data_IF_212431404516
#
_entry.id   IF_212431404516
#
_cell.length_a   1.000
_cell.length_b   1.000
_cell.length_c   1.000
_cell.angle_alpha   90.00
_cell.angle_beta   90.00
_cell.angle_gamma   90.00
#
_symmetry.space_group_name_H-M   'P 1'
#
loop_
_entity.id
_entity.type
_entity.pdbx_description
1 polymer ?
#
# COMPACT_ATOMS: atom_id res chain seq x y z
N UNK A 1 -1.17 -12.14 24.22
CA UNK A 1 -0.07 -12.05 22.41
C UNK A 1 -0.65 -11.87 21.59
N UNK A 2 -1.27 -10.99 20.96
CA UNK A 2 -1.58 -10.98 19.75
C UNK A 2 -0.08 -11.21 18.76
N UNK A 3 -0.27 -12.09 18.06
CA UNK A 3 0.69 -12.45 17.18
C UNK A 3 0.34 -11.21 15.83
N UNK A 4 1.38 -10.51 15.65
CA UNK A 4 1.71 -9.86 14.16
C UNK A 4 1.30 -10.71 13.51
N UNK A 5 0.21 -10.21 12.35
CA UNK A 5 0.05 -10.22 11.30
C UNK A 5 1.24 -11.09 10.33
N UNK A 6 1.42 -12.25 10.18
CA UNK A 6 2.55 -12.45 8.90
C UNK A 6 2.99 -11.53 7.62
N UNK A 7 1.64 -11.32 6.85
CA UNK A 7 1.95 -10.35 5.77
C UNK A 7 2.49 -9.11 6.35
N UNK A 8 1.99 -8.34 7.36
CA UNK A 8 2.25 -7.01 8.48
C UNK A 8 3.76 -7.19 8.81
N UNK A 9 4.51 -8.04 9.32
CA UNK A 9 5.78 -8.15 9.77
C UNK A 9 6.63 -8.45 8.26
N UNK A 10 5.77 -9.02 7.32
CA UNK A 10 7.14 -9.37 6.15
C UNK A 10 6.63 -7.85 5.46
N UNK A 11 6.45 -6.82 5.58
CA UNK A 11 6.22 -5.89 5.06
C UNK A 11 7.29 -5.05 5.95
N UNK A 12 7.29 -4.96 7.39
CA UNK A 12 8.33 -4.42 8.32
C UNK A 12 9.67 -4.71 8.38
N UNK A 13 9.72 -5.88 7.81
CA UNK A 13 10.77 -6.55 7.95
C UNK A 13 11.43 -6.43 6.59
N UNK A 14 10.42 -6.10 5.34
CA UNK A 14 11.58 -5.97 3.67
C UNK A 14 11.51 -4.53 3.57
N UNK A 15 10.90 -3.76 4.28
CA UNK A 15 11.06 -2.05 4.09
C UNK A 15 12.37 -1.95 4.94
N UNK A 16 12.44 -2.92 6.16
CA UNK A 16 13.90 -2.26 7.07
C UNK A 16 15.08 -2.68 6.43
N UNK A 17 15.09 -3.77 5.66
CA UNK A 17 16.15 -5.09 5.12
C UNK A 17 16.19 -3.75 3.41
N UNK A 18 15.70 -3.59 3.24
CA UNK A 18 15.54 -2.84 1.34
C UNK A 18 14.86 -4.17 0.40
N UNK A 19 14.59 -5.14 0.73
CA UNK A 19 14.24 -6.19 -0.30
C UNK A 19 12.67 -5.70 -0.57
N UNK A 20 12.06 -4.90 0.25
CA UNK A 20 10.58 -4.27 -0.51
C UNK A 20 11.14 -2.97 -0.90
N UNK A 21 11.47 -2.58 -1.74
CA UNK A 21 12.25 -1.10 -2.54
C UNK A 21 10.74 -0.16 -2.28
N UNK A 22 10.88 0.71 -1.82
CA UNK A 22 9.90 1.90 -2.07
C UNK A 22 10.12 2.91 -3.60
N UNK A 23 8.92 3.09 -3.60
CA UNK A 23 8.75 4.11 -5.41
C UNK A 23 10.11 4.30 -6.04
N UNK A 24 10.32 2.90 -6.78
CA UNK A 24 11.05 2.51 -7.57
C UNK A 24 9.81 2.00 -8.56
N UNK A 25 10.33 2.33 -10.07
CA UNK A 25 9.15 2.10 -10.79
C UNK A 25 8.60 0.74 -11.22
N UNK A 26 8.85 -0.30 -10.35
CA UNK A 26 8.00 -1.52 -10.21
C UNK A 26 7.66 -1.74 -8.72
N UNK A 27 8.13 -0.94 -7.91
CA UNK A 27 7.98 -1.33 -6.41
C UNK A 27 6.36 -1.31 -6.28
N UNK A 28 5.41 -2.35 -5.49
CA UNK A 28 4.62 -2.35 -5.31
C UNK A 28 3.84 -1.98 -3.70
N UNK A 29 4.77 -1.12 -3.54
CA UNK A 29 4.98 0.14 -2.27
C UNK A 29 5.10 1.31 -2.59
N UNK A 30 4.77 2.69 -2.45
CA UNK A 30 5.25 3.76 -2.67
C UNK A 30 4.45 4.59 -1.18
N UNK A 31 5.13 5.70 -1.18
CA UNK A 31 4.55 6.95 -0.18
C UNK A 31 3.90 7.86 -1.55
N UNK A 32 2.87 8.50 -0.97
CA UNK A 32 2.04 9.47 -1.52
C UNK A 32 1.24 10.14 -0.12
N UNK A 33 1.39 11.65 -0.86
CA UNK A 33 0.71 12.27 0.68
C UNK A 33 0.90 12.16 2.09
N UNK A 34 2.40 11.68 2.08
CA UNK A 34 2.45 10.91 3.57
C UNK A 34 2.02 9.98 4.21
N UNK A 35 1.85 9.10 2.76
CA UNK A 35 0.67 7.51 3.31
C UNK A 35 1.77 6.39 2.93
N UNK A 36 1.56 5.56 3.42
CA UNK A 36 1.97 4.51 2.42
C UNK A 36 0.84 3.32 1.50
N UNK A 37 1.36 3.77 0.25
CA UNK A 37 0.52 3.50 -0.87
C UNK A 37 1.02 1.49 -1.17
N UNK A 38 -0.26 0.43 -0.93
CA UNK A 38 0.10 -1.11 -1.37
C UNK A 38 -0.98 -1.32 -2.46
N UNK A 39 0.13 -1.67 -3.38
CA UNK A 39 -0.28 -1.92 -4.79
C UNK A 39 -1.40 -3.36 -4.76
N UNK A 40 -2.43 -3.16 -4.81
CA UNK A 40 -3.34 -4.61 -5.04
C UNK A 40 -3.94 -4.83 -6.27
N UNK A 41 -3.82 -6.04 -6.59
CA UNK A 41 -3.36 -7.45 -6.02
C UNK A 41 -1.94 -7.91 -5.66
N UNK A 42 -0.90 -6.94 -6.91
CA UNK A 42 0.40 -7.49 -6.73
C UNK A 42 1.35 -7.24 -5.33
N UNK A 43 0.93 -6.94 -4.29
CA UNK A 43 1.79 -7.01 -3.46
C UNK A 43 1.52 -8.32 -2.33
N UNK A 44 0.46 -8.92 -2.39
CA UNK A 44 0.27 -9.99 -1.60
C UNK A 44 0.20 -11.18 -2.88
N UNK A 45 0.21 -11.08 -3.67
CA UNK A 45 0.86 -12.01 -5.24
C UNK A 45 2.22 -12.11 -4.62
N UNK A 46 2.92 -10.99 -4.48
CA UNK A 46 4.49 -11.27 -4.44
C UNK A 46 4.93 -11.69 -3.26
N UNK A 47 4.02 -11.21 -2.31
CA UNK A 47 4.46 -11.88 -0.66
C UNK A 47 3.96 -13.39 -0.60
N UNK A 48 3.36 -14.07 -1.24
CA UNK A 48 2.61 -15.17 -1.56
C UNK A 48 3.57 -16.40 -2.34
N UNK A 49 4.30 -15.59 -3.17
CA UNK A 49 4.81 -16.25 -4.52
C UNK A 49 6.70 -16.43 -3.89
N UNK A 50 7.03 -15.15 -2.96
CA UNK A 50 8.31 -15.15 -2.03
C UNK A 50 8.16 -16.01 -1.08
N UNK A 51 7.03 -16.71 -0.40
CA UNK A 51 6.74 -17.66 1.21
C UNK A 51 6.64 -18.73 0.79
N UNK A 52 5.81 -19.25 -0.72
CA UNK A 52 5.27 -20.05 -0.79
C UNK A 52 5.67 -20.57 -1.91
N UNK A 53 6.18 -20.22 -2.92
CA UNK A 53 6.30 -20.74 -4.23
C UNK A 53 4.76 -20.53 -4.93
N UNK A 54 3.78 -20.69 -4.21
CA UNK A 54 2.65 -20.72 -5.08
C UNK A 54 2.06 -18.73 -5.72
N UNK A 55 1.54 -19.08 -6.98
CA UNK A 55 1.28 -18.20 -7.69
C UNK A 55 -0.20 -18.46 -7.99
N UNK A 56 -0.87 -19.12 -7.76
CA UNK A 56 -2.32 -19.58 -7.78
C UNK A 56 -3.01 -18.27 -6.38
N UNK A 57 -4.39 -18.69 -5.79
CA UNK A 57 -5.39 -17.63 -5.61
C UNK A 57 -5.18 -17.51 -4.22
N UNK A 58 -4.51 -18.14 -3.52
CA UNK A 58 -4.21 -18.59 -1.94
C UNK A 58 -3.87 -16.87 -1.23
N UNK A 59 -3.20 -15.99 -2.00
CA UNK A 59 -3.03 -14.21 -1.71
C UNK A 59 -4.36 -13.77 -1.54
N UNK A 60 -5.05 -14.02 -2.00
CA UNK A 60 -6.69 -13.66 -1.53
C UNK A 60 -7.36 -13.60 0.14
N UNK A 61 -6.48 -14.90 0.61
CA UNK A 61 -6.71 -14.86 1.79
C UNK A 61 -5.91 -14.06 2.91
N UNK A 62 -4.48 -13.97 2.59
CA UNK A 62 -3.89 -12.73 3.18
C UNK A 62 -4.24 -11.35 3.51
N UNK A 63 -5.11 -11.33 2.04
CA UNK A 63 -5.46 -9.70 1.96
C UNK A 63 -6.91 -9.56 2.38
N UNK A 64 -7.45 -10.75 2.87
CA UNK A 64 -8.80 -10.56 3.59
C UNK A 64 -8.39 -10.64 5.24
N UNK A 65 -7.31 -10.99 5.66
CA UNK A 65 -6.45 -11.25 6.93
C UNK A 65 -5.92 -9.97 6.88
N UNK A 66 -5.05 -9.29 6.18
CA UNK A 66 -4.53 -7.49 6.17
C UNK A 66 -6.05 -6.81 5.75
N UNK A 67 -7.16 -7.14 5.09
CA UNK A 67 -8.53 -6.08 5.69
C UNK A 67 -9.14 -5.87 7.27
N UNK A 68 -8.72 -7.44 7.84
CA UNK A 68 -9.27 -7.49 9.31
C UNK A 68 -8.68 -6.16 10.19
N UNK A 69 -7.24 -6.14 10.09
CA UNK A 69 -6.39 -5.75 10.58
C UNK A 69 -6.78 -3.53 11.00
N UNK A 70 -7.70 -3.58 9.99
CA UNK A 70 -8.48 -2.44 10.27
C UNK A 70 -7.14 -0.79 9.64
N UNK A 71 -5.51 -1.15 9.31
CA UNK A 71 -4.85 -0.11 9.34
C UNK A 71 -5.06 0.38 7.48
N UNK A 72 -5.75 0.32 6.97
CA UNK A 72 -5.93 0.70 5.67
C UNK A 72 -7.29 2.16 5.96
N UNK A 73 -7.23 3.13 5.39
CA UNK A 73 -7.48 3.88 5.18
C UNK A 73 -9.12 3.69 4.32
N UNK A 74 -10.31 4.17 4.85
CA UNK A 74 -11.56 4.14 3.70
C UNK A 74 -11.97 5.59 3.37
N UNK A 75 -12.31 5.84 1.96
CA UNK A 75 -12.84 6.78 1.80
C UNK A 75 -14.18 7.16 2.22
N UNK A 76 -14.99 7.90 2.00
CA UNK A 76 -16.19 9.15 2.83
C UNK A 76 -17.26 7.75 2.03
N UNK A 77 -16.83 6.91 0.86
CA UNK A 77 -17.99 5.82 0.18
C UNK A 77 -17.95 4.78 0.96
N UNK A 78 -16.79 4.39 2.16
CA UNK A 78 -16.56 3.31 2.76
C UNK A 78 -15.92 2.51 1.87
N UNK A 79 -15.23 2.71 0.77
CA UNK A 79 -14.31 1.95 0.17
C UNK A 79 -12.74 1.70 0.65
N UNK A 80 -12.59 0.84 0.42
CA UNK A 80 -10.67 0.73 0.99
C UNK A 80 -9.79 0.50 0.00
N UNK A 81 -9.75 0.48 -1.46
CA UNK A 81 -9.28 0.93 -2.53
C UNK A 81 -9.74 1.67 -3.23
N UNK A 82 -8.12 2.38 -3.06
CA UNK A 82 -7.41 4.00 -3.50
C UNK A 82 -6.79 3.75 -4.78
N UNK A 83 -7.25 4.84 -5.49
CA UNK A 83 -6.96 5.04 -7.04
C UNK A 83 -5.42 5.73 -7.10
N UNK A 84 -4.56 5.66 -7.38
CA UNK A 84 -3.78 6.72 -7.36
C UNK A 84 -3.21 6.83 -9.38
N UNK A 85 -2.73 7.73 -9.60
CA UNK A 85 -2.61 8.19 -10.78
C UNK A 85 -0.38 7.99 -11.01
N UNK A 86 0.26 7.55 -11.72
CA UNK A 86 1.77 7.32 -12.02
C UNK A 86 1.79 8.07 -13.57
N UNK A 87 2.46 8.91 -13.48
CA UNK A 87 2.56 9.93 -14.91
C UNK A 87 3.92 9.51 -15.13
N UNK A 88 4.56 8.47 -16.17
CA UNK A 88 5.90 8.41 -16.92
C UNK A 88 5.85 9.11 -18.23
N UNK A 89 6.97 9.39 -18.56
CA UNK A 89 7.04 10.43 -19.93
C UNK A 89 6.61 10.16 -21.10
N UNK A 90 5.99 8.40 -21.57
CA UNK A 90 4.99 8.16 -22.37
C UNK A 90 4.15 7.50 -21.76
N UNK A 91 3.36 8.05 -20.77
CA UNK A 91 2.04 7.17 -20.43
C UNK A 91 2.10 7.61 -18.80
N UNK A 92 0.24 7.79 -18.41
CA UNK A 92 -0.25 7.54 -17.35
C UNK A 92 -0.65 6.78 -16.92
N UNK A 93 -0.82 5.51 -15.81
CA UNK A 93 -1.67 5.09 -15.45
C UNK A 93 -1.85 5.06 -13.92
N UNK A 94 -3.18 4.30 -13.66
CA UNK A 94 -3.79 4.26 -12.81
C UNK A 94 -3.39 2.95 -11.98
N UNK A 95 -2.70 3.12 -11.03
CA UNK A 95 -2.63 2.18 -10.09
C UNK A 95 -3.93 2.09 -9.00
N UNK A 96 -4.14 0.77 -8.48
CA UNK A 96 -4.83 0.46 -6.99
C UNK A 96 -4.90 -0.08 -6.03
N UNK A 97 -5.06 0.08 -4.89
CA UNK A 97 -4.32 0.15 -3.63
C UNK A 97 -4.70 0.24 -2.14
N UNK A 98 -4.10 -0.18 -1.18
CA UNK A 98 -4.51 0.15 -0.09
C UNK A 98 -3.52 1.04 0.57
N UNK A 99 -4.27 2.48 0.70
CA UNK A 99 -3.70 3.60 1.28
C UNK A 99 -3.62 3.61 3.01
N UNK A 100 -2.13 3.48 3.71
CA UNK A 100 -2.55 3.21 5.33
C UNK A 100 -2.81 4.54 6.11
N UNK A 101 -3.04 4.09 7.25
CA UNK A 101 -3.07 4.84 8.06
C UNK A 101 -1.99 5.68 8.82
N UNK A 102 -1.80 7.00 9.20
CA UNK A 102 -0.81 7.41 9.72
C UNK A 102 0.33 6.58 10.62
N UNK A 103 -0.46 6.23 11.34
CA UNK A 103 0.30 4.82 12.94
C UNK A 103 0.80 4.12 12.23
N UNK A 104 0.15 3.29 10.97
CA UNK A 104 0.59 2.41 10.28
C UNK A 104 1.57 2.48 9.31
N UNK A 105 1.47 3.78 8.36
CA UNK A 105 2.40 4.22 7.61
C UNK A 105 3.98 4.21 9.03
N UNK A 106 3.78 5.29 9.90
CA UNK A 106 4.86 5.40 10.49
C UNK A 106 5.97 4.51 11.20
N UNK A 107 4.81 3.47 11.35
CA UNK A 107 5.40 2.13 12.14
C UNK A 107 6.29 1.20 11.10
N UNK A 108 5.72 1.40 10.11
CA UNK A 108 6.71 0.88 8.72
C UNK A 108 7.51 1.35 8.16
N UNK A 109 8.06 2.46 8.17
CA UNK A 109 8.60 3.49 7.26
C UNK A 109 9.44 4.08 9.19
N UNK A 110 9.37 3.99 10.21
CA UNK A 110 10.20 4.42 11.05
C UNK A 110 11.67 4.58 10.71
N UNK A 111 12.21 3.46 10.45
CA UNK A 111 13.54 3.26 10.07
C UNK A 111 14.24 4.16 9.07
N UNK A 112 13.42 4.80 8.08
CA UNK A 112 13.97 4.91 6.90
C UNK A 112 12.99 6.95 6.25
N UNK A 113 13.99 7.85 6.37
CA UNK A 113 13.60 9.20 5.55
C UNK A 113 13.12 8.72 4.32
N UNK A 114 11.95 8.90 3.85
CA UNK A 114 11.70 8.59 2.55
C UNK A 114 10.70 9.70 2.19
N UNK A 115 10.92 10.21 1.09
CA UNK A 115 9.98 11.07 0.42
C UNK A 115 8.99 10.57 -0.02
N UNK A 116 8.07 11.15 -0.78
CA UNK A 116 6.68 10.92 -1.19
C UNK A 116 7.30 10.60 -2.74
N UNK A 117 6.55 9.89 -3.54
CA UNK A 117 6.82 9.65 -4.81
C UNK A 117 6.40 10.52 -5.82
N UNK A 118 7.42 11.27 -6.66
CA UNK A 118 7.13 12.58 -7.05
C UNK A 118 6.08 12.37 -8.69
N UNK A 119 6.20 11.06 -8.58
CA UNK A 119 5.61 10.76 -10.22
C UNK A 119 3.97 10.03 -9.82
N UNK A 120 3.50 9.80 -8.23
CA UNK A 120 2.16 9.75 -7.68
C UNK A 120 1.31 10.35 -7.41
N UNK A 121 0.66 10.31 -8.26
CA UNK A 121 -0.98 11.55 -6.97
C UNK A 121 -2.33 10.41 -6.51
N UNK A 122 -2.54 10.59 -5.53
CA UNK A 122 -3.81 10.13 -5.21
C UNK A 122 -4.33 10.81 -6.33
N UNK A 123 -5.87 10.09 -6.87
CA UNK A 123 -7.15 10.34 -7.48
C UNK A 123 -7.86 10.88 -6.16
N UNK A 124 -8.62 12.03 -5.95
CA UNK A 124 -9.12 12.69 -4.85
C UNK A 124 -11.16 12.47 -6.23
N UNK A 125 -11.44 11.38 -6.02
CA UNK A 125 -12.64 11.70 -6.59
C UNK A 125 -13.52 12.97 -5.66
N UNK A 126 -14.27 14.20 -6.70
CA UNK A 126 -14.59 15.11 -6.14
C UNK A 126 -15.58 15.47 -5.54
N UNK A 127 -16.00 14.04 -5.24
CA UNK A 127 -17.14 13.95 -3.82
C UNK A 127 -16.14 14.28 -2.15
N UNK A 128 -15.18 14.25 -2.02
CA UNK A 128 -14.66 14.47 -1.12
C UNK A 128 -13.93 15.66 -0.78
N UNK A 129 -14.80 16.86 -1.13
CA UNK A 129 -15.08 18.38 -0.59
C UNK A 129 -16.14 18.96 -0.56
N UNK A 130 -17.01 18.24 0.95
CA UNK A 130 -17.60 19.07 1.61
C UNK A 130 -17.77 18.53 2.93
N UNK A 131 -16.89 19.22 3.75
CA UNK A 131 -17.07 19.34 5.10
C UNK A 131 -16.26 20.39 5.57
N UNK A 132 -16.21 21.89 6.43
CA UNK A 132 -15.33 22.75 6.78
C UNK A 132 -15.04 23.85 5.71
N UNK A 133 -15.94 25.15 5.53
CA UNK A 133 -16.33 25.68 6.39
C UNK A 133 -17.84 26.33 6.35
#
# INVERSE_FOLDING_TARGET
MTTENPFFARLKAGIATGSLTLNAARSLAHLVDGKLFLVSPGIFKQYHKETCGDAGDKWTQTQKDFQKLKLHLRGEDGINIWNCTVKGPRSTRTLRGYLLGDTATKELTESALIADNPFLRLEITLFQKTSGI
#
